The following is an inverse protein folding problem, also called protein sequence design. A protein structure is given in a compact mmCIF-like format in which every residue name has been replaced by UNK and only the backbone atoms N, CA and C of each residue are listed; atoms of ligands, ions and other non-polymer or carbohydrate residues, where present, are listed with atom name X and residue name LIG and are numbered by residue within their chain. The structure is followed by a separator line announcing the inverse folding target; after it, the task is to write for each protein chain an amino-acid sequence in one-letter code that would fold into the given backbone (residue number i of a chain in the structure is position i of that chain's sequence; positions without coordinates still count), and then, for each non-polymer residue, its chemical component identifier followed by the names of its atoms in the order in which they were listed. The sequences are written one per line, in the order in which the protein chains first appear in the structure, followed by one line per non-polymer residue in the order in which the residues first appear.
data_IF_246209140469
#
_entry.id   IF_246209140469
#
_cell.length_a   1.000
_cell.length_b   1.000
_cell.length_c   1.000
_cell.angle_alpha   90.00
_cell.angle_beta   90.00
_cell.angle_gamma   90.00
#
_symmetry.space_group_name_H-M   'P 1'
#
loop_
_entity.id
_entity.type
_entity.pdbx_description
1 polymer ?
#
# COMPACT_ATOMS: atom_id res chain seq x y z
N UNK A 1 -2.09 11.54 22.68
CA UNK A 1 -0.98 11.82 23.52
C UNK A 1 -0.56 9.92 23.77
N UNK A 2 0.76 10.08 24.16
CA UNK A 2 1.76 8.50 24.24
C UNK A 2 0.87 8.15 25.76
N UNK A 3 1.03 7.45 25.66
CA UNK A 3 0.31 6.50 27.37
C UNK A 3 1.30 6.78 28.25
N UNK A 4 1.38 7.43 29.69
CA UNK A 4 1.44 7.57 30.38
C UNK A 4 2.80 6.41 31.19
N UNK A 5 2.02 4.89 31.00
CA UNK A 5 2.63 3.80 31.23
C UNK A 5 3.78 4.08 30.19
N UNK A 6 3.86 3.74 29.37
CA UNK A 6 5.07 3.46 28.62
C UNK A 6 5.56 4.54 28.36
N UNK A 7 5.47 5.71 28.86
CA UNK A 7 6.64 6.56 28.63
C UNK A 7 7.39 6.91 30.34
N UNK A 8 6.80 5.81 31.31
CA UNK A 8 7.50 5.74 32.84
C UNK A 8 8.22 4.24 32.21
N UNK A 9 8.14 3.63 31.70
CA UNK A 9 8.77 2.43 31.66
C UNK A 9 10.11 2.81 30.57
N UNK A 10 9.69 3.77 29.61
CA UNK A 10 10.83 4.28 28.91
C UNK A 10 11.92 4.80 29.40
N UNK A 11 11.64 5.91 30.76
CA UNK A 11 12.34 6.88 31.36
C UNK A 11 13.29 5.86 32.30
N UNK A 12 12.46 4.43 32.50
CA UNK A 12 13.25 3.45 33.57
C UNK A 12 14.24 2.51 32.62
N UNK A 13 14.46 3.01 31.77
CA UNK A 13 15.32 2.25 30.62
C UNK A 13 14.94 0.74 29.98
N UNK A 14 13.15 0.92 29.80
CA UNK A 14 12.47 -0.65 29.21
C UNK A 14 13.13 -0.65 28.03
N UNK A 15 13.88 -1.46 27.36
CA UNK A 15 14.28 -1.52 26.09
C UNK A 15 13.03 -0.93 24.65
N UNK A 16 12.10 -2.17 25.20
CA UNK A 16 10.71 -2.19 24.61
C UNK A 16 10.40 -1.15 24.49
N UNK A 17 10.01 -0.77 25.71
CA UNK A 17 9.36 0.96 25.86
C UNK A 17 9.57 1.90 25.26
N UNK A 18 11.07 2.08 25.21
CA UNK A 18 11.72 2.99 24.76
C UNK A 18 11.09 2.79 23.03
N UNK A 19 11.80 1.60 22.28
CA UNK A 19 11.20 1.19 20.84
C UNK A 19 10.09 1.92 20.63
N UNK A 20 9.00 1.65 21.28
CA UNK A 20 7.69 2.02 21.00
C UNK A 20 7.53 3.51 21.12
N UNK A 21 8.23 4.40 22.18
CA UNK A 21 8.25 5.85 22.34
C UNK A 21 8.91 6.45 20.82
N UNK A 22 10.33 5.58 20.41
CA UNK A 22 10.87 6.11 19.91
C UNK A 22 9.91 6.09 17.95
N UNK A 23 9.26 4.64 17.82
CA UNK A 23 8.43 4.74 16.75
C UNK A 23 7.54 5.54 16.94
N UNK A 24 6.81 5.80 18.08
CA UNK A 24 5.44 6.82 17.98
C UNK A 24 5.85 8.81 17.66
N UNK A 25 7.31 9.22 17.84
CA UNK A 25 7.99 10.15 17.34
C UNK A 25 8.56 10.08 15.97
N UNK A 26 8.64 8.81 15.13
CA UNK A 26 9.00 8.26 14.33
C UNK A 26 7.86 8.63 13.07
N UNK A 27 6.48 8.02 13.35
CA UNK A 27 5.41 7.97 12.81
C UNK A 27 4.24 9.61 12.70
N UNK A 28 4.40 10.31 14.06
CA UNK A 28 3.40 11.34 14.82
C UNK A 28 2.66 10.39 15.36
N UNK A 29 2.86 9.51 16.04
CA UNK A 29 1.46 8.82 16.63
C UNK A 29 1.11 8.73 18.24
N UNK A 30 0.01 9.66 18.31
CA UNK A 30 -0.48 10.29 19.69
C UNK A 30 0.84 11.60 20.20
N UNK A 31 1.99 11.95 18.99
CA UNK A 31 2.97 13.02 19.46
C UNK A 31 3.19 13.78 18.19
N UNK A 32 3.37 14.60 17.71
CA UNK A 32 4.24 15.53 16.76
C UNK A 32 5.17 14.68 16.40
N UNK A 33 4.94 14.27 15.20
CA UNK A 33 6.65 14.02 14.67
C UNK A 33 7.80 14.04 14.75
N UNK A 34 8.79 13.82 15.19
CA UNK A 34 9.96 14.39 15.58
C UNK A 34 11.05 13.23 15.36
N UNK A 35 11.54 13.17 13.88
CA UNK A 35 12.64 12.36 13.56
C UNK A 35 14.00 12.74 14.17
N UNK A 36 14.31 14.10 15.28
CA UNK A 36 15.63 13.59 15.43
C UNK A 36 15.44 12.92 17.09
N UNK A 37 14.49 13.28 17.76
CA UNK A 37 14.06 12.21 18.66
C UNK A 37 13.75 10.86 18.90
N UNK A 38 13.33 10.35 17.37
CA UNK A 38 13.17 9.15 17.10
C UNK A 38 14.34 8.36 17.19
N UNK A 39 15.47 9.08 16.68
CA UNK A 39 17.12 8.78 16.06
C UNK A 39 17.45 8.65 17.25
N UNK A 40 17.33 9.38 18.36
CA UNK A 40 17.95 9.35 19.68
C UNK A 40 17.88 8.41 20.60
N UNK A 41 16.35 8.02 20.67
CA UNK A 41 15.34 7.01 21.19
C UNK A 41 16.10 5.75 20.31
N UNK A 42 16.65 5.41 18.79
CA UNK A 42 16.39 4.21 18.49
C UNK A 42 17.86 4.41 18.91
N UNK A 43 19.11 5.10 18.72
CA UNK A 43 20.14 4.89 19.22
C UNK A 43 21.05 4.50 20.56
N UNK A 44 19.31 4.85 21.69
CA UNK A 44 19.82 4.59 22.94
C UNK A 44 19.31 3.14 23.13
N UNK A 45 18.19 2.41 22.48
CA UNK A 45 17.98 1.09 21.95
C UNK A 45 18.78 -0.07 21.63
N UNK A 46 19.75 0.52 20.56
CA UNK A 46 21.10 -0.03 20.13
C UNK A 46 21.59 -0.41 21.46
N UNK A 47 22.47 1.21 21.95
CA UNK A 47 23.09 0.94 23.73
C UNK A 47 22.99 0.22 24.82
N UNK A 48 21.76 0.16 24.82
CA UNK A 48 20.92 -0.68 25.81
C UNK A 48 20.77 -2.33 25.84
N UNK A 49 20.63 -2.72 24.15
CA UNK A 49 20.20 -4.34 23.77
C UNK A 49 20.92 -3.76 22.64
N UNK A 50 22.23 -4.36 21.92
CA UNK A 50 22.69 -4.44 20.72
C UNK A 50 21.91 -5.64 19.80
N UNK A 51 21.19 -6.36 20.27
CA UNK A 51 21.16 -7.87 20.13
C UNK A 51 19.27 -7.59 19.50
N UNK A 52 18.55 -6.33 19.89
CA UNK A 52 17.25 -5.89 19.95
C UNK A 52 17.73 -5.80 18.14
N UNK A 53 16.46 -6.76 17.01
CA UNK A 53 16.80 -6.79 15.41
C UNK A 53 16.00 -5.88 15.15
N UNK A 54 15.04 -5.14 15.26
CA UNK A 54 14.09 -4.48 14.87
C UNK A 54 14.46 -2.83 15.09
N UNK A 55 15.19 -2.61 15.57
CA UNK A 55 15.61 -1.19 15.74
C UNK A 55 16.64 -0.43 14.52
N UNK A 56 17.43 -2.09 14.25
CA UNK A 56 17.92 -1.51 12.80
C UNK A 56 17.74 -1.12 11.77
N UNK A 57 16.34 -1.70 11.44
CA UNK A 57 15.99 -1.46 10.49
C UNK A 57 15.39 0.31 10.16
N UNK A 58 15.05 0.66 11.52
CA UNK A 58 14.65 2.33 11.91
C UNK A 58 15.64 3.19 11.58
N UNK A 59 16.87 2.43 12.13
CA UNK A 59 18.14 3.38 12.18
C UNK A 59 18.68 3.13 10.66
N UNK A 60 18.80 2.39 9.98
CA UNK A 60 18.63 2.08 8.90
C UNK A 60 18.32 2.88 7.98
N UNK A 61 16.87 3.22 8.05
CA UNK A 61 16.15 4.31 7.51
C UNK A 61 16.10 5.36 7.85
N UNK A 62 16.55 6.27 9.33
CA UNK A 62 17.25 7.22 9.30
C UNK A 62 18.36 7.73 8.57
N UNK A 63 18.95 6.89 8.19
CA UNK A 63 20.38 7.48 7.35
C UNK A 63 20.21 7.42 6.27
N UNK A 64 19.46 6.37 5.71
CA UNK A 64 18.43 6.23 4.33
C UNK A 64 18.18 7.25 3.87
N UNK A 65 17.51 8.01 4.15
CA UNK A 65 16.33 9.16 4.54
C UNK A 65 17.01 10.79 5.00
N UNK A 66 18.10 10.62 6.04
CA UNK A 66 18.39 11.75 6.87
C UNK A 66 17.64 11.99 7.82
N UNK A 67 16.80 11.29 8.55
CA UNK A 67 15.89 11.75 9.12
C UNK A 67 16.27 11.41 10.28
N UNK A 68 16.92 12.68 11.38
CA UNK A 68 17.27 13.06 12.64
C UNK A 68 18.65 12.61 12.58
N UNK A 69 18.87 12.60 11.33
CA UNK A 69 20.57 12.15 11.49
C UNK A 69 21.27 12.54 10.06
N UNK A 70 22.34 12.94 9.27
CA UNK A 70 22.52 13.49 8.06
C UNK A 70 22.78 12.34 7.51
N UNK A 71 22.09 12.38 5.98
CA UNK A 71 22.25 10.62 5.31
C UNK A 71 22.93 9.92 4.84
N UNK A 72 23.17 8.78 5.45
CA UNK A 72 24.47 8.09 4.93
C UNK A 72 24.28 6.64 4.50
N UNK A 73 23.83 6.75 2.77
CA UNK A 73 23.37 5.32 2.50
C UNK A 73 24.44 4.07 2.91
N UNK A 74 25.87 4.29 3.15
CA UNK A 74 26.65 3.42 4.00
C UNK A 74 26.29 2.74 4.99
N UNK A 75 26.20 3.74 6.16
CA UNK A 75 25.68 3.51 7.44
C UNK A 75 24.11 2.93 7.10
N UNK A 76 23.33 3.37 6.48
CA UNK A 76 22.19 2.39 6.29
C UNK A 76 22.10 1.21 6.05
N UNK A 77 22.81 0.52 4.96
CA UNK A 77 23.23 -0.64 4.86
C UNK A 77 23.69 -1.47 5.94
N UNK A 78 24.74 -1.30 6.81
CA UNK A 78 25.87 -1.28 7.88
C UNK A 78 24.70 -1.75 9.09
N UNK A 79 23.92 -0.74 9.19
CA UNK A 79 22.44 -1.00 10.16
C UNK A 79 21.70 -2.11 9.83
N UNK A 80 21.55 -2.52 8.55
CA UNK A 80 20.84 -3.41 8.26
C UNK A 80 21.43 -4.20 7.81
N UNK A 81 22.31 -4.83 7.43
CA UNK A 81 23.50 -5.81 7.38
C UNK A 81 23.23 -6.44 9.01
N UNK A 82 23.13 -5.74 10.24
CA UNK A 82 23.69 -5.91 11.64
C UNK A 82 22.01 -6.44 11.79
N UNK A 83 20.96 -5.85 11.84
CA UNK A 83 20.02 -6.57 12.00
C UNK A 83 19.39 -7.59 11.19
N UNK A 84 19.45 -7.78 9.44
CA UNK A 84 19.77 -9.06 9.05
C UNK A 84 20.25 -10.19 10.35
N UNK A 85 21.83 -9.61 10.33
CA UNK A 85 22.65 -10.84 10.89
C UNK A 85 21.66 -11.51 12.46
N UNK A 86 20.45 -10.58 13.08
CA UNK A 86 19.61 -10.77 14.10
C UNK A 86 18.46 -11.42 13.56
N UNK A 87 18.16 -11.93 11.89
CA UNK A 87 17.10 -12.35 12.12
C UNK A 87 16.05 -11.42 11.75
N UNK A 88 16.43 -9.86 11.53
CA UNK A 88 15.12 -8.78 11.12
C UNK A 88 14.94 -9.09 10.36
N UNK A 89 13.62 -9.43 9.75
CA UNK A 89 12.47 -9.29 8.43
C UNK A 89 12.58 -8.12 7.63
N UNK A 90 12.30 -6.93 8.40
CA UNK A 90 12.51 -5.84 7.97
C UNK A 90 13.78 -5.56 7.61
N UNK A 91 14.82 -5.86 8.19
CA UNK A 91 16.20 -5.44 7.66
C UNK A 91 16.68 -6.43 6.57
N UNK A 92 16.03 -7.58 6.14
CA UNK A 92 16.12 -8.09 5.00
C UNK A 92 15.44 -8.15 3.50
N UNK A 93 14.17 -7.22 3.87
CA UNK A 93 13.44 -6.00 3.21
C UNK A 93 14.11 -4.98 2.22
N UNK A 94 14.53 -4.20 3.40
CA UNK A 94 15.13 -3.39 3.45
C UNK A 94 17.25 -3.12 2.50
N UNK A 95 17.65 -4.68 2.70
CA UNK A 95 18.82 -5.53 2.08
C UNK A 95 18.09 -5.66 0.68
N UNK A 96 17.18 -6.01 0.39
CA UNK A 96 16.94 -6.77 -0.64
C UNK A 96 16.42 -5.36 -1.82
N UNK A 97 16.07 -4.23 -1.61
CA UNK A 97 15.77 -2.90 -1.78
C UNK A 97 17.11 -2.22 -1.92
N UNK A 98 18.18 -1.96 -1.23
CA UNK A 98 19.36 -1.79 -1.23
C UNK A 98 19.87 -2.25 -2.70
N UNK A 99 20.27 -3.87 -2.75
CA UNK A 99 20.82 -4.54 -3.74
C UNK A 99 20.04 -3.97 -4.85
N UNK A 100 18.92 -4.25 -5.17
CA UNK A 100 17.86 -3.97 -6.18
C UNK A 100 18.07 -2.75 -6.59
N UNK A 101 18.31 -1.42 -6.33
CA UNK A 101 18.35 -0.50 -6.46
C UNK A 101 19.73 0.82 -6.64
N UNK A 102 20.74 -0.60 -5.89
CA UNK A 102 22.24 -0.11 -5.71
C UNK A 102 22.38 1.29 -4.72
N UNK A 103 21.46 1.21 -3.72
CA UNK A 103 21.68 2.24 -2.87
C UNK A 103 22.43 2.05 -1.64
N UNK A 104 23.37 2.33 -1.39
CA UNK A 104 25.13 2.21 -0.98
C UNK A 104 25.77 1.04 -1.20
N UNK A 105 24.97 0.10 -1.80
CA UNK A 105 25.85 -1.26 -2.21
C UNK A 105 25.90 -1.09 -3.74
N UNK A 106 27.02 -2.01 -4.23
CA UNK A 106 26.73 -2.63 -5.32
C UNK A 106 25.44 -3.29 -6.18
N UNK A 107 24.53 -2.58 -7.06
CA UNK A 107 23.63 -3.28 -7.60
C UNK A 107 23.40 -4.64 -8.04
N UNK A 108 22.83 -5.79 -7.17
CA UNK A 108 22.90 -7.52 -7.03
C UNK A 108 21.69 -8.25 -7.26
N UNK A 109 21.06 -8.21 -8.55
CA UNK A 109 20.09 -8.82 -8.04
C UNK A 109 19.76 -10.06 -7.39
N UNK A 110 20.52 -10.72 -8.04
CA UNK A 110 20.41 -12.31 -7.07
C UNK A 110 20.61 -11.73 -6.03
N UNK A 111 21.42 -11.00 -5.35
CA UNK A 111 20.76 -10.81 -3.47
C UNK A 111 19.71 -10.06 -3.02
N UNK A 112 19.51 -9.37 -3.95
CA UNK A 112 17.94 -8.73 -3.49
C UNK A 112 16.97 -9.52 -3.32
N UNK A 113 17.15 -10.58 -4.08
CA UNK A 113 16.20 -11.84 -4.53
C UNK A 113 16.44 -12.97 -2.82
N UNK A 114 17.75 -12.74 -3.10
CA UNK A 114 17.82 -13.98 -1.65
C UNK A 114 17.29 -13.29 -0.86
N UNK A 115 18.03 -11.95 -0.23
CA UNK A 115 16.69 -11.05 0.98
C UNK A 115 15.64 -10.91 0.58
N UNK A 116 14.73 -10.94 -0.26
CA UNK A 116 13.32 -10.74 -0.54
C UNK A 116 13.08 -12.32 0.01
N UNK A 117 13.48 -13.25 -0.06
CA UNK A 117 12.81 -14.58 -0.22
C UNK A 117 13.15 -14.71 1.74
N UNK A 118 14.20 -14.76 2.14
CA UNK A 118 15.03 -14.99 4.21
C UNK A 118 13.62 -13.93 4.44
N UNK A 119 13.57 -13.03 4.31
CA UNK A 119 12.48 -11.48 4.68
C UNK A 119 10.81 -12.51 4.84
N UNK A 120 10.87 -12.83 3.67
CA UNK A 120 9.59 -13.57 3.04
C UNK A 120 9.16 -15.16 4.04
N UNK A 121 10.51 -15.79 4.17
CA UNK A 121 10.28 -16.65 4.96
C UNK A 121 10.35 -16.48 6.60
N UNK A 122 10.62 -15.10 7.14
CA UNK A 122 10.84 -15.07 8.08
C UNK A 122 9.19 -13.72 8.62
N UNK A 123 8.63 -14.16 7.65
CA UNK A 123 7.52 -13.45 7.81
C UNK A 123 6.74 -11.83 7.19
N UNK A 124 7.42 -11.00 6.59
CA UNK A 124 7.01 -10.01 6.24
C UNK A 124 6.47 -9.88 4.89
N UNK A 125 5.12 -9.36 4.94
CA UNK A 125 4.19 -9.16 4.15
C UNK A 125 4.62 -8.89 3.03
N UNK A 126 5.21 -7.91 2.94
CA UNK A 126 5.82 -6.89 1.43
C UNK A 126 6.46 -7.54 0.71
N UNK A 127 7.66 -8.46 1.34
CA UNK A 127 8.44 -9.39 0.49
C UNK A 127 8.19 -10.46 0.14
N UNK A 128 7.06 -11.54 0.42
CA UNK A 128 6.00 -11.88 -0.10
C UNK A 128 5.56 -12.09 -0.83
N UNK A 129 4.41 -10.66 -1.14
CA UNK A 129 4.28 -9.86 -2.32
C UNK A 129 5.13 -9.66 -3.77
N UNK A 130 6.04 -9.27 -3.01
CA UNK A 130 7.15 -8.85 -3.99
C UNK A 130 7.81 -10.30 -4.71
N UNK A 131 7.78 -11.30 -4.21
CA UNK A 131 8.30 -12.57 -4.47
C UNK A 131 7.48 -13.24 -5.24
N UNK A 132 5.79 -12.93 -5.07
CA UNK A 132 5.04 -13.41 -5.98
C UNK A 132 4.91 -12.83 -7.06
N UNK A 133 5.05 -11.54 -7.20
CA UNK A 133 5.23 -10.84 -8.44
C UNK A 133 6.82 -11.38 -9.45
N UNK A 134 7.67 -11.16 -8.54
CA UNK A 134 8.71 -12.06 -10.01
C UNK A 134 8.60 -13.11 -10.11
N UNK A 135 8.15 -14.01 -9.47
CA UNK A 135 7.85 -15.67 -10.00
C UNK A 135 6.78 -15.70 -11.17
N UNK A 136 5.65 -14.73 -10.98
CA UNK A 136 4.57 -14.19 -11.50
C UNK A 136 5.37 -13.53 -13.30
N UNK A 137 6.30 -12.72 -13.15
CA UNK A 137 6.75 -12.24 -13.97
C UNK A 137 7.78 -12.70 -14.55
N UNK A 138 8.81 -13.83 -14.25
CA UNK A 138 9.94 -14.33 -14.03
C UNK A 138 11.07 -13.50 -14.10
N UNK A 139 11.18 -12.48 -13.02
CA UNK A 139 11.89 -11.60 -12.82
C UNK A 139 13.08 -11.88 -11.80
N UNK A 140 14.09 -12.07 -12.86
CA UNK A 140 15.43 -12.84 -11.66
C UNK A 140 15.07 -14.32 -11.36
N UNK A 141 13.84 -14.99 -11.53
CA UNK A 141 13.47 -16.21 -11.66
C UNK A 141 13.36 -16.81 -12.48
N UNK A 142 12.88 -17.97 -12.69
CA UNK A 142 12.30 -19.06 -13.65
C UNK A 142 10.79 -18.66 -13.20
N UNK A 143 9.86 -18.13 -14.08
CA UNK A 143 8.30 -17.67 -14.03
C UNK A 143 7.64 -18.61 -13.45
N UNK A 144 6.78 -18.95 -12.26
CA UNK A 144 5.65 -19.59 -11.89
C UNK A 144 4.61 -18.83 -10.99
N UNK A 145 3.43 -19.38 -11.80
CA UNK A 145 2.33 -18.88 -11.36
C UNK A 145 1.55 -19.86 -10.31
N UNK A 146 1.92 -20.68 -9.92
CA UNK A 146 1.78 -21.40 -9.04
C UNK A 146 2.13 -21.30 -7.70
N UNK A 147 4.15 -21.07 -7.46
CA UNK A 147 4.77 -20.58 -6.25
C UNK A 147 4.17 -18.85 -6.35
N UNK A 148 3.89 -18.28 -7.46
CA UNK A 148 3.67 -16.61 -7.30
C UNK A 148 2.19 -16.74 -5.94
N UNK A 149 1.28 -17.17 -6.56
CA UNK A 149 -0.29 -17.48 -6.15
C UNK A 149 0.15 -18.01 -4.38
N UNK A 150 1.37 -19.33 -4.39
CA UNK A 150 1.49 -19.70 -2.68
C UNK A 150 2.32 -18.24 -1.70
N UNK A 151 2.95 -17.15 -2.83
CA UNK A 151 2.87 -16.28 -1.88
C UNK A 151 2.77 -15.54 -1.56
N UNK A 152 1.53 -15.12 -2.50
CA UNK A 152 0.37 -14.15 -2.41
C UNK A 152 -0.76 -14.65 -1.13
N UNK A 153 -0.79 -15.95 -1.25
CA UNK A 153 -1.65 -16.81 -0.39
C UNK A 153 -1.13 -16.67 1.09
N UNK A 154 0.33 -16.95 1.40
CA UNK A 154 1.02 -16.40 2.85
C UNK A 154 0.73 -14.97 3.40
N UNK A 155 0.77 -14.06 2.12
CA UNK A 155 0.66 -12.73 2.50
C UNK A 155 -0.79 -12.73 2.88
N UNK A 156 -1.58 -12.96 2.23
CA UNK A 156 -3.02 -12.84 2.74
C UNK A 156 -3.42 -14.17 3.92
N UNK A 157 -3.28 -14.53 4.41
CA UNK A 157 -3.00 -15.74 5.59
C UNK A 157 -2.94 -14.66 6.78
N UNK A 158 -1.71 -13.69 6.65
CA UNK A 158 -1.70 -12.50 7.70
C UNK A 158 -2.28 -11.35 7.48
N UNK A 159 -3.11 -11.35 6.97
CA UNK A 159 -4.31 -10.11 6.67
C UNK A 159 -3.64 -8.92 5.88
N UNK A 160 -2.83 -8.80 5.07
CA UNK A 160 -2.10 -8.38 4.47
C UNK A 160 -3.15 -8.01 2.97
N UNK A 161 -3.39 -6.56 2.56
CA UNK A 161 -4.53 -6.35 2.31
C UNK A 161 -4.37 -6.56 0.27
N UNK A 162 -2.62 -5.87 0.08
CA UNK A 162 -1.98 -6.65 -0.90
C UNK A 162 -1.60 -8.04 -1.58
N UNK A 163 -1.67 -8.65 -0.44
CA UNK A 163 -1.61 -10.31 -0.68
C UNK A 163 -2.79 -11.17 -0.91
N UNK A 164 -3.80 -10.42 -0.14
CA UNK A 164 -5.05 -10.95 -0.34
C UNK A 164 -5.71 -10.80 -1.92
N UNK A 165 -5.41 -9.20 -2.44
CA UNK A 165 -5.97 -8.51 -3.72
C UNK A 165 -5.23 -9.02 -5.06
N UNK A 166 -3.97 -9.79 -4.31
CA UNK A 166 -3.28 -10.53 -5.53
C UNK A 166 -3.43 -11.85 -5.58
N UNK A 167 -3.91 -12.57 -4.37
CA UNK A 167 -4.83 -13.55 -4.06
C UNK A 167 -5.76 -13.97 -5.35
N UNK A 168 -6.81 -12.65 -5.16
CA UNK A 168 -8.14 -12.60 -5.53
C UNK A 168 -8.15 -12.67 -6.97
N UNK A 169 -6.98 -11.51 -7.59
CA UNK A 169 -6.65 -11.97 -9.06
C UNK A 169 -6.21 -13.09 -9.41
N UNK A 170 -5.28 -14.25 -8.91
CA UNK A 170 -4.59 -15.10 -9.20
C UNK A 170 -6.28 -16.47 -9.42
N UNK A 171 -6.87 -16.27 -8.41
CA UNK A 171 -8.21 -16.75 -8.57
C UNK A 171 -9.36 -16.21 -10.08
N UNK A 172 -9.18 -14.92 -10.35
CA UNK A 172 -10.11 -14.59 -10.79
C UNK A 172 -9.68 -15.05 -12.25
N UNK A 173 -8.25 -14.60 -12.26
CA UNK A 173 -7.79 -15.37 -13.75
C UNK A 173 -6.96 -16.68 -13.76
N UNK A 174 -6.96 -17.22 -13.29
CA UNK A 174 -7.37 -19.05 -13.02
C UNK A 174 -5.23 -19.24 -13.15
N UNK A 175 -4.39 -18.13 -12.75
CA UNK A 175 -3.14 -17.93 -12.64
C UNK A 175 -2.00 -18.65 -11.04
N UNK A 176 -1.94 -19.61 -11.59
CA UNK A 176 -1.12 -20.66 -10.76
C UNK A 176 -2.60 -21.76 -10.17
N UNK A 177 -3.98 -21.43 -10.20
CA UNK A 177 -4.94 -22.11 -10.00
C UNK A 177 -5.79 -22.18 -10.03
N UNK A 178 -7.01 -22.74 -9.99
CA UNK A 178 -8.33 -22.69 -10.97
C UNK A 178 -9.14 -21.72 -11.21
N UNK A 179 -9.27 -21.15 -11.90
CA UNK A 179 -10.71 -20.17 -11.88
C UNK A 179 -11.98 -20.13 -11.25
N UNK A 180 -11.85 -19.26 -9.75
CA UNK A 180 -12.86 -19.16 -9.14
C UNK A 180 -13.44 -17.89 -8.78
N UNK A 181 -14.35 -17.14 -9.86
CA UNK A 181 -14.80 -15.60 -9.71
C UNK A 181 -15.12 -15.79 -8.26
N UNK A 182 -16.31 -16.65 -7.56
CA UNK A 182 -16.78 -16.54 -6.79
C UNK A 182 -16.19 -16.14 -5.47
N UNK A 183 -14.71 -16.52 -5.44
CA UNK A 183 -13.96 -16.89 -4.55
C UNK A 183 -12.89 -15.64 -4.68
N UNK A 184 -13.12 -14.93 -5.95
CA UNK A 184 -12.12 -14.26 -6.22
C UNK A 184 -12.74 -12.93 -5.73
N UNK A 185 -14.16 -12.61 -5.60
CA UNK A 185 -14.99 -11.60 -5.51
C UNK A 185 -14.86 -11.27 -3.96
N UNK A 186 -14.98 -12.38 -2.46
CA UNK A 186 -15.11 -12.52 -1.50
C UNK A 186 -13.41 -12.16 -0.96
N UNK A 187 -12.91 -12.77 -1.57
CA UNK A 187 -10.93 -12.34 -1.52
C UNK A 187 -11.05 -10.38 -1.45
N UNK A 188 -11.68 -9.56 -3.09
CA UNK A 188 -11.53 -8.62 -3.60
C UNK A 188 -12.08 -7.90 -2.27
N UNK A 189 -13.19 -8.53 -1.84
CA UNK A 189 -14.09 -7.45 -0.32
C UNK A 189 -13.46 -7.69 0.95
N UNK A 190 -12.76 -8.65 1.34
CA UNK A 190 -11.87 -9.17 1.70
C UNK A 190 -10.59 -7.80 2.24
N UNK A 191 -10.09 -8.17 1.34
CA UNK A 191 -8.89 -6.47 0.72
C UNK A 191 -9.33 -5.32 0.85
N UNK A 192 -11.01 -5.10 0.56
CA UNK A 192 -11.41 -3.63 0.97
C UNK A 192 -11.91 -3.02 1.74
N UNK A 193 -12.10 -4.18 2.45
CA UNK A 193 -12.50 -4.06 4.24
C UNK A 193 -11.12 -4.08 4.88
N UNK A 194 -9.92 -4.24 4.38
CA UNK A 194 -8.50 -4.24 4.90
C UNK A 194 -7.74 -2.71 4.00
N UNK A 195 -8.51 -1.77 3.42
CA UNK A 195 -8.78 -0.72 2.80
C UNK A 195 -7.71 -0.84 1.46
N UNK A 196 -7.97 -1.88 1.01
CA UNK A 196 -7.28 -1.70 -0.44
C UNK A 196 -7.63 -0.85 -1.54
N UNK A 197 -7.34 0.10 -1.84
CA UNK A 197 -7.86 0.83 -2.62
C UNK A 197 -8.60 0.07 -4.53
N UNK A 198 -7.48 -0.51 -4.85
CA UNK A 198 -7.92 -1.32 -5.99
C UNK A 198 -8.96 -2.54 -5.77
N UNK A 199 -9.06 -2.94 -4.35
CA UNK A 199 -10.45 -4.32 -4.31
C UNK A 199 -11.33 -3.48 -3.58
N UNK A 200 -11.03 -1.97 -3.52
CA UNK A 200 -12.75 -1.16 -3.24
C UNK A 200 -13.02 -1.21 -4.86
N UNK A 201 -12.15 -0.56 -5.88
CA UNK A 201 -12.80 -0.93 -6.84
C UNK A 201 -13.40 -1.89 -7.78
N UNK A 202 -12.66 -2.89 -7.80
CA UNK A 202 -12.87 -4.41 -8.24
C UNK A 202 -14.09 -5.03 -7.73
N UNK A 203 -14.75 -4.94 -5.95
CA UNK A 203 -15.34 -5.28 -5.44
C UNK A 203 -16.62 -4.35 -5.84
N UNK A 204 -16.56 -2.86 -6.12
CA UNK A 204 -18.09 -2.11 -6.51
C UNK A 204 -17.95 -2.28 -8.24
N UNK A 205 -17.17 -3.03 -8.77
CA UNK A 205 -17.56 -3.14 -10.09
C UNK A 205 -18.47 -5.17 -10.13
N UNK A 206 -18.28 -5.84 -9.36
CA UNK A 206 -18.47 -7.21 -8.39
C UNK A 206 -20.23 -6.80 -8.44
N UNK A 207 -20.63 -5.94 -7.47
CA UNK A 207 -21.09 -5.44 -6.72
C UNK A 207 -22.23 -4.84 -8.14
N UNK A 208 -21.82 -4.06 -8.88
CA UNK A 208 -22.62 -3.48 -10.29
C UNK A 208 -22.57 -4.56 -11.37
N UNK A 209 -21.57 -5.52 -11.45
CA UNK A 209 -22.04 -6.26 -12.86
C UNK A 209 -23.22 -7.94 -12.26
N UNK A 210 -22.93 -8.06 -11.08
CA UNK A 210 -22.67 -8.89 -10.26
C UNK A 210 -22.45 -10.98 -10.82
N UNK A 211 -20.91 -10.05 -11.27
CA UNK A 211 -19.96 -10.90 -11.55
C UNK A 211 -19.06 -11.44 -9.78
N UNK A 212 -19.85 -13.04 -9.72
CA UNK A 212 -19.42 -13.57 -8.77
C UNK A 212 -20.20 -13.40 -7.23
N UNK A 213 -21.06 -12.17 -7.65
CA UNK A 213 -22.02 -11.73 -6.45
C UNK A 213 -23.25 -11.55 -6.97
N UNK A 214 -24.34 -11.31 -5.70
CA UNK A 214 -25.47 -11.09 -6.00
C UNK A 214 -25.64 -9.29 -6.45
N UNK A 215 -26.19 -8.55 -7.80
CA UNK A 215 -26.26 -7.44 -7.81
C UNK A 215 -26.62 -6.98 -6.58
N UNK A 216 -25.98 -5.66 -6.26
CA UNK A 216 -26.04 -4.37 -4.63
C UNK A 216 -25.58 -3.10 -5.69
N UNK A 217 -26.19 -2.50 -6.18
CA UNK A 217 -26.03 -0.94 -7.01
C UNK A 217 -25.58 -0.60 -5.77
N UNK A 218 -26.50 0.16 -4.28
CA UNK A 218 -25.96 0.40 -3.23
C UNK A 218 -24.45 0.15 -2.60
N UNK A 219 -23.99 -1.21 -2.64
CA UNK A 219 -23.19 -1.35 -2.31
C UNK A 219 -21.78 -1.01 -3.31
N UNK A 220 -22.22 -1.31 -4.69
CA UNK A 220 -21.51 -0.98 -5.42
C UNK A 220 -20.63 0.69 -5.75
N UNK A 221 -22.15 1.41 -5.74
CA UNK A 221 -21.66 3.10 -5.03
C UNK A 221 -20.94 3.23 -3.51
N UNK A 222 -21.24 2.53 -2.23
CA UNK A 222 -20.35 2.50 -1.32
C UNK A 222 -18.80 2.09 -1.26
N UNK A 223 -18.68 0.63 -2.40
CA UNK A 223 -16.88 0.64 -2.54
C UNK A 223 -16.74 1.57 -3.27
N UNK A 224 -16.95 2.58 -4.88
CA UNK A 224 -16.45 3.25 -5.33
C UNK A 224 -16.45 4.46 -4.72
N UNK A 225 -16.96 5.02 -3.66
CA UNK A 225 -16.75 6.30 -2.67
C UNK A 225 -15.47 5.58 -2.08
N UNK A 226 -15.55 4.65 -0.94
CA UNK A 226 -14.33 4.38 -0.67
C UNK A 226 -13.01 4.39 -1.58
N UNK A 227 -13.37 3.95 -2.58
CA UNK A 227 -11.89 4.40 -3.74
C UNK A 227 -11.75 5.17 -3.70
N UNK A 228 -13.09 6.13 -4.15
CA UNK A 228 -12.50 8.00 -4.80
C UNK A 228 -12.29 8.28 -3.35
N UNK A 229 -12.48 8.12 -2.23
CA UNK A 229 -11.75 8.88 -1.03
C UNK A 229 -10.36 8.47 -1.13
N UNK A 230 -9.49 7.45 -1.85
CA UNK A 230 -8.47 7.05 -1.67
C UNK A 230 -8.03 7.95 -3.07
N UNK A 231 -8.60 8.67 -4.10
CA UNK A 231 -8.12 8.96 -5.08
C UNK A 231 -8.13 8.42 -6.01
N UNK A 232 -9.05 7.22 -6.03
CA UNK A 232 -8.74 6.19 -7.48
C UNK A 232 -9.29 7.07 -8.56
N UNK A 233 -8.96 7.25 -9.35
CA UNK A 233 -9.06 7.70 -11.22
C UNK A 233 -10.70 7.05 -11.56
N UNK A 234 -10.77 5.45 -11.56
CA UNK A 234 -11.89 4.82 -12.88
C UNK A 234 -12.90 4.58 -11.50
N UNK A 235 -12.42 4.80 -9.96
CA UNK A 235 -13.53 4.65 -9.08
C UNK A 235 -14.44 5.72 -9.06
N UNK A 236 -13.60 7.12 -9.56
CA UNK A 236 -14.44 8.52 -8.87
C UNK A 236 -15.37 8.73 -10.18
N UNK A 237 -14.73 8.10 -11.34
CA UNK A 237 -15.76 8.25 -12.79
C UNK A 237 -17.08 7.62 -12.14
N UNK A 238 -16.33 5.97 -12.23
CA UNK A 238 -17.73 5.01 -12.16
C UNK A 238 -18.95 5.61 -10.62
N UNK A 239 -18.46 6.10 -10.00
CA UNK A 239 -18.88 6.94 -8.61
C UNK A 239 -19.85 7.93 -8.99
N UNK A 240 -19.24 9.13 -10.22
CA UNK A 240 -19.62 10.22 -10.96
C UNK A 240 -21.41 9.79 -12.11
N UNK A 241 -21.03 9.04 -13.01
CA UNK A 241 -21.67 7.88 -13.04
C UNK A 241 -22.78 7.36 -12.95
N UNK A 242 -22.63 6.60 -11.55
CA UNK A 242 -24.03 6.40 -11.09
C UNK A 242 -25.04 7.43 -9.97
N UNK A 243 -24.20 8.63 -9.94
CA UNK A 243 -25.10 9.75 -9.41
C UNK A 243 -25.91 10.60 -10.65
N UNK A 244 -25.24 10.25 -11.85
CA UNK A 244 -25.81 10.90 -12.93
C UNK A 244 -27.13 10.34 -13.42
N UNK A 245 -26.62 9.27 -13.10
CA UNK A 245 -27.78 7.99 -13.68
C UNK A 245 -29.09 7.70 -12.24
N UNK A 246 -28.65 8.09 -11.14
CA UNK A 246 -29.84 6.98 -10.37
C UNK A 246 -28.99 6.25 -9.67
N UNK A 247 -28.23 5.03 -10.07
CA UNK A 247 -28.26 4.00 -9.61
C UNK A 247 -27.93 4.01 -8.39
N UNK A 248 -28.10 3.10 -7.91
CA UNK A 248 -27.75 3.00 -6.25
C UNK A 248 -27.70 4.40 -5.21
N UNK A 249 -27.82 5.38 -5.68
CA UNK A 249 -27.97 6.38 -5.22
C UNK A 249 -28.58 7.40 -5.71
N UNK A 250 -29.26 8.03 -4.85
CA UNK A 250 -30.16 9.50 -5.37
C UNK A 250 -29.17 10.26 -6.17
N UNK A 251 -30.12 10.29 -7.28
CA UNK A 251 -30.09 10.95 -8.83
C UNK A 251 -29.62 12.48 -8.03
N UNK A 252 -27.84 12.75 -8.96
CA UNK A 252 -27.47 14.54 -8.26
C UNK A 252 -26.60 14.27 -9.82
N UNK A 253 -27.29 14.88 -10.91
CA UNK A 253 -26.47 15.59 -11.75
C UNK A 253 -25.22 16.53 -11.26
N UNK A 254 -25.28 17.62 -10.59
CA UNK A 254 -24.39 18.31 -9.96
C UNK A 254 -22.97 17.63 -9.25
N UNK A 255 -23.93 16.91 -8.43
CA UNK A 255 -22.57 15.94 -7.74
C UNK A 255 -22.15 14.92 -8.50
N UNK A 256 -22.59 14.55 -9.49
CA UNK A 256 -21.86 13.63 -10.89
C UNK A 256 -20.88 14.20 -11.56
N UNK A 257 -21.59 15.12 -12.08
CA UNK A 257 -20.26 16.07 -12.92
C UNK A 257 -19.37 16.40 -11.86
N UNK A 258 -18.96 16.93 -10.54
CA UNK A 258 -18.40 16.88 -10.06
C UNK A 258 -17.17 16.05 -9.77
N UNK A 259 -17.43 14.71 -9.50
CA UNK A 259 -16.98 13.58 -9.45
C UNK A 259 -16.47 12.74 -10.89
N UNK A 260 -17.08 13.05 -12.30
CA UNK A 260 -16.55 13.37 -13.30
C UNK A 260 -15.37 13.77 -13.74
N UNK A 261 -15.30 15.77 -13.16
CA UNK A 261 -14.28 16.76 -13.08
C UNK A 261 -13.15 15.98 -12.24
N UNK A 262 -13.11 15.75 -11.32
CA UNK A 262 -12.19 15.56 -10.18
C UNK A 262 -11.71 13.60 -10.88
N UNK A 263 -12.45 12.76 -11.25
CA UNK A 263 -11.90 11.79 -12.21
C UNK A 263 -10.90 12.32 -13.33
N UNK A 264 -11.10 13.16 -14.15
CA UNK A 264 -10.40 13.54 -15.35
C UNK A 264 -9.29 14.26 -14.81
N UNK A 265 -9.43 15.41 -13.38
CA UNK A 265 -8.07 15.73 -12.54
C UNK A 265 -7.13 14.50 -12.44
N UNK A 266 -7.19 13.36 -12.00
CA UNK A 266 -6.69 12.42 -11.53
C UNK A 266 -6.11 11.38 -12.70
N UNK A 267 -6.86 11.83 -13.28
CA UNK A 267 -6.23 11.24 -15.34
C UNK A 267 -6.78 10.08 -15.66
N UNK A 268 -8.28 10.10 -15.01
CA UNK A 268 -9.15 9.12 -15.52
C UNK A 268 -9.35 9.32 -17.29
N UNK A 269 -9.01 8.22 -17.81
CA UNK A 269 -9.34 8.75 -19.53
C UNK A 269 -11.14 8.85 -19.91
N UNK A 270 -11.90 8.18 -19.12
CA UNK A 270 -12.89 7.52 -19.53
C UNK A 270 -13.34 9.27 -19.37
N UNK A 271 -13.12 9.78 -18.18
CA UNK A 271 -13.71 11.26 -17.47
C UNK A 271 -13.49 12.44 -18.86
N UNK A 272 -12.63 12.42 -19.16
CA UNK A 272 -12.38 13.59 -20.27
C UNK A 272 -13.06 13.99 -21.44
N UNK A 273 -13.47 13.09 -22.17
CA UNK A 273 -14.77 13.67 -22.76
C UNK A 273 -15.60 14.43 -22.29
N UNK A 274 -16.10 13.93 -21.02
CA UNK A 274 -17.32 14.49 -20.25
C UNK A 274 -17.56 15.83 -19.69
N UNK A 275 -15.98 15.83 -18.65
CA UNK A 275 -15.75 16.87 -18.09
C UNK A 275 -15.14 17.97 -19.12
N UNK A 276 -14.65 17.92 -20.16
CA UNK A 276 -14.52 19.11 -21.56
C UNK A 276 -15.43 19.53 -22.06
N UNK A 277 -17.00 18.61 -22.23
CA UNK A 277 -18.06 19.40 -22.65
C UNK A 277 -18.50 19.82 -21.53
N UNK A 278 -18.69 19.59 -20.58
CA UNK A 278 -19.05 20.00 -19.21
C UNK A 278 -18.62 21.51 -19.40
N UNK A 279 -17.15 21.96 -19.99
CA UNK A 279 -16.16 23.24 -19.37
C UNK A 279 -16.79 23.86 -20.81
N UNK A 280 -17.04 23.28 -21.93
CA UNK A 280 -17.33 23.77 -22.99
C UNK A 280 -18.65 24.59 -23.14
N UNK A 281 -19.33 24.07 -22.44
CA UNK A 281 -20.98 24.56 -22.41
C UNK A 281 -21.58 25.25 -21.27
N UNK A 282 -20.60 25.35 -20.27
CA UNK A 282 -20.99 25.92 -19.11
C UNK A 282 -22.15 25.52 -18.36
N UNK A 283 -22.47 24.18 -17.86
CA UNK A 283 -23.11 23.47 -17.36
C UNK A 283 -23.14 23.07 -16.10
N UNK A 284 -23.84 22.70 -15.18
CA UNK A 284 -24.07 22.03 -14.09
C UNK A 284 -23.16 22.66 -12.86
N UNK A 285 -23.51 24.42 -12.90
CA UNK A 285 -22.57 25.08 -11.95
C UNK A 285 -21.09 25.71 -12.40
N UNK A 286 -20.80 24.93 -13.67
CA UNK A 286 -19.11 25.08 -14.11
C UNK A 286 -19.56 26.44 -15.42
N UNK A 287 -18.67 27.06 -14.82
CA UNK A 287 -18.39 28.41 -16.27
C UNK A 287 -17.91 28.02 -17.19
N UNK A 288 -18.20 28.53 -18.30
CA UNK A 288 -17.77 28.42 -19.90
C UNK A 288 -16.26 28.55 -19.91
N UNK A 289 -15.76 27.05 -20.37
CA UNK A 289 -14.03 27.99 -20.35
C UNK A 289 -13.21 27.15 -21.51
N UNK A 290 -13.70 27.36 -22.30
CA UNK A 290 -12.89 26.59 -23.66
C UNK A 290 -11.13 26.37 -23.58
N UNK A 291 -10.71 26.96 -22.53
CA UNK A 291 -9.03 26.58 -22.47
C UNK A 291 -8.90 25.02 -21.62
N UNK A 292 -9.93 25.17 -20.73
CA UNK A 292 -9.72 23.83 -19.62
C UNK A 292 -10.78 22.45 -20.68
N UNK A 293 -11.43 22.85 -21.65
CA UNK A 293 -12.22 21.97 -22.64
C UNK A 293 -11.27 21.34 -23.66
N UNK A 294 -10.44 21.96 -23.67
CA UNK A 294 -9.33 21.27 -24.60
C UNK A 294 -8.06 20.47 -24.45
N UNK A 295 -7.95 20.84 -22.75
CA UNK A 295 -7.11 20.31 -21.72
C UNK A 295 -7.37 18.74 -21.83
#
# INVERSE_FOLDING_TARGET
MLDQELLAKAEANDVQAIFEVAKAYYIGDGVEENNEKAFELFSKVVALDPNFPDVYSRIGRCYEKGWGTAQDLKKAVDAYTTGANLNSAGCHYYLALAYENGTGVVQDEQKAIQHYKIAADLGDTDSMVEMGHRYRAGNGVEKDDVIATEYYRKAAEKDDSNGVYQLARAYYDGLGVEKDVPRSTQLWEKSAELGHWGAQFYTGINYLTGDGVEKDAKKAAFWFEKAAEQEHPDATYKLGALYLDGVGVERDPTKGIAYIIQAANLGASDAYFLAGVTYFQGNYGYPVDKAKAIE
#
